data_IF_589800668176
#
_entry.id   IF_589800668176
#
_cell.length_a   1.000
_cell.length_b   1.000
_cell.length_c   1.000
_cell.angle_alpha   90.00
_cell.angle_beta   90.00
_cell.angle_gamma   90.00
#
_symmetry.space_group_name_H-M   'P 1'
#
loop_
_entity.id
_entity.type
_entity.pdbx_description
1 polymer ?
#
# COMPACT_ATOMS: atom_id res chain seq x y z
N UNK A 1 -42.75 -22.74 -5.32
CA UNK A 1 -41.51 -21.59 -5.97
C UNK A 1 -40.26 -21.80 -4.64
N UNK A 2 -39.45 -22.24 -4.70
CA UNK A 2 -38.33 -22.01 -3.98
C UNK A 2 -37.03 -20.79 -4.65
N UNK A 3 -37.37 -19.94 -4.04
CA UNK A 3 -36.59 -18.82 -4.43
C UNK A 3 -34.86 -19.62 -3.98
N UNK A 4 -34.45 -20.08 -5.12
CA UNK A 4 -32.70 -20.12 -4.71
C UNK A 4 -31.66 -19.14 -4.72
N UNK A 5 -31.72 -18.45 -3.89
CA UNK A 5 -30.66 -17.05 -3.46
C UNK A 5 -29.34 -17.60 -4.07
N UNK A 6 -28.67 -18.03 -5.30
CA UNK A 6 -27.45 -17.79 -5.40
C UNK A 6 -26.99 -17.16 -4.41
N UNK A 7 -26.28 -17.02 -3.64
CA UNK A 7 -25.13 -16.64 -2.77
C UNK A 7 -24.16 -17.10 -3.61
N UNK A 8 -23.72 -17.14 -4.60
CA UNK A 8 -22.74 -16.63 -5.13
C UNK A 8 -21.83 -15.17 -5.53
N UNK A 9 -21.47 -14.77 -4.80
CA UNK A 9 -20.97 -13.34 -4.95
C UNK A 9 -19.53 -13.92 -4.42
N UNK A 10 -18.52 -14.26 -4.64
CA UNK A 10 -17.42 -14.21 -4.12
C UNK A 10 -16.88 -12.30 -4.40
N UNK A 11 -17.03 -11.73 -3.66
CA UNK A 11 -17.12 -10.39 -3.64
C UNK A 11 -15.83 -9.61 -3.56
N UNK A 12 -14.89 -10.23 -4.33
CA UNK A 12 -13.62 -9.30 -4.29
C UNK A 12 -13.69 -8.37 -3.63
N UNK A 13 -12.67 -7.86 -2.69
CA UNK A 13 -12.52 -6.92 -2.00
C UNK A 13 -11.70 -5.73 -2.59
N UNK A 14 -12.05 -4.79 -3.45
CA UNK A 14 -11.86 -3.35 -3.84
C UNK A 14 -11.04 -2.77 -3.22
N UNK A 15 -9.88 -2.28 -3.20
CA UNK A 15 -9.35 -1.27 -2.57
C UNK A 15 -8.08 -0.30 -3.33
N UNK A 16 -8.27 1.08 -2.77
CA UNK A 16 -6.94 2.19 -3.02
C UNK A 16 -6.32 1.90 -1.79
N UNK A 17 -4.84 2.19 -2.42
CA UNK A 17 -4.02 1.90 -1.32
C UNK A 17 -2.69 3.02 -1.42
N UNK A 18 -2.52 3.73 -0.73
CA UNK A 18 -1.77 5.02 -1.56
C UNK A 18 -0.24 4.38 -0.74
N UNK A 19 0.93 4.62 -1.09
CA UNK A 19 2.22 4.52 -0.67
C UNK A 19 3.18 5.83 -1.05
N UNK A 20 3.25 6.53 0.19
CA UNK A 20 4.25 7.70 0.17
C UNK A 20 6.20 7.14 0.18
N UNK A 21 6.32 7.14 -1.04
CA UNK A 21 7.78 6.65 -1.50
C UNK A 21 8.73 7.94 -0.68
N UNK A 22 9.53 7.74 0.33
CA UNK A 22 10.47 8.47 0.76
C UNK A 22 11.94 9.18 -0.60
N UNK A 23 12.06 10.48 -0.42
CA UNK A 23 13.77 10.78 -1.03
C UNK A 23 14.31 10.52 0.09
N UNK A 24 15.06 9.73 0.11
CA UNK A 24 16.08 9.38 1.01
C UNK A 24 17.50 10.72 0.56
N UNK A 25 17.87 11.02 1.15
CA UNK A 25 19.23 11.61 1.17
C UNK A 25 20.16 10.44 2.16
N UNK A 26 20.88 9.57 1.75
CA UNK A 26 22.00 9.21 2.25
C UNK A 26 22.59 10.29 2.76
N UNK A 27 22.78 10.14 4.02
CA UNK A 27 23.36 11.02 5.06
C UNK A 27 24.54 10.80 5.15
N UNK A 28 25.34 11.61 4.41
CA UNK A 28 26.51 11.45 4.73
C UNK A 28 27.72 12.64 3.84
N UNK A 29 26.97 13.50 2.80
CA UNK A 29 27.97 14.18 1.90
C UNK A 29 27.15 15.45 1.70
N UNK A 30 27.82 16.47 2.92
CA UNK A 30 27.35 17.73 2.83
C UNK A 30 28.21 18.29 1.25
N UNK A 31 28.07 17.90 0.44
CA UNK A 31 28.90 18.23 -1.07
C UNK A 31 27.95 18.49 -2.16
N UNK A 32 27.57 19.71 -2.32
CA UNK A 32 27.43 20.39 -3.55
C UNK A 32 27.30 19.82 -4.80
N UNK A 33 26.28 19.24 -4.95
CA UNK A 33 26.19 18.46 -6.27
C UNK A 33 25.11 17.27 -6.50
N UNK A 34 24.46 17.25 -4.98
CA UNK A 34 23.87 16.36 -4.84
C UNK A 34 22.10 16.37 -5.29
N UNK A 35 21.55 15.37 -6.28
CA UNK A 35 20.07 15.27 -6.23
C UNK A 35 19.21 15.84 -5.22
N UNK A 36 18.48 16.87 -5.50
CA UNK A 36 17.21 16.85 -4.83
C UNK A 36 16.19 16.31 -4.26
N UNK A 37 16.07 16.33 -2.82
CA UNK A 37 14.93 15.08 -2.18
C UNK A 37 13.92 14.88 -2.98
N UNK A 38 13.19 15.70 -3.53
CA UNK A 38 11.88 15.85 -4.71
C UNK A 38 12.87 14.70 -6.27
N UNK A 39 13.66 15.28 -6.60
CA UNK A 39 14.07 14.31 -7.55
C UNK A 39 14.27 13.03 -7.42
N UNK A 40 15.18 12.69 -5.89
CA UNK A 40 15.44 11.22 -5.27
C UNK A 40 13.91 10.66 -5.42
N UNK A 41 12.86 11.08 -4.73
CA UNK A 41 11.76 10.45 -4.14
C UNK A 41 11.13 10.15 -5.47
N UNK A 42 11.30 11.41 -6.63
CA UNK A 42 10.73 10.76 -7.91
C UNK A 42 10.80 9.61 -8.64
N UNK A 43 12.44 9.68 -8.20
CA UNK A 43 13.29 8.47 -9.20
C UNK A 43 13.10 6.99 -8.33
N UNK A 44 12.67 7.13 -6.89
CA UNK A 44 12.36 5.97 -6.14
C UNK A 44 11.04 5.44 -6.06
N UNK A 45 10.13 6.41 -6.61
CA UNK A 45 8.50 6.21 -6.90
C UNK A 45 8.61 5.34 -8.04
N UNK A 46 9.58 5.91 -9.25
CA UNK A 46 9.75 4.87 -10.67
C UNK A 46 9.88 3.63 -10.73
N UNK A 47 10.87 3.16 -9.66
CA UNK A 47 11.72 2.07 -9.10
C UNK A 47 10.50 0.97 -8.82
N UNK A 48 9.75 1.61 -7.59
CA UNK A 48 8.52 0.95 -6.59
C UNK A 48 7.25 0.97 -7.70
N UNK A 49 7.28 1.58 -8.79
CA UNK A 49 5.93 1.24 -10.04
C UNK A 49 6.49 0.42 -10.63
N UNK A 50 7.84 -0.21 -10.95
CA UNK A 50 8.50 -1.03 -11.41
C UNK A 50 8.00 -2.24 -11.07
N UNK A 51 8.56 -2.37 -9.73
CA UNK A 51 8.51 -3.70 -8.87
C UNK A 51 7.09 -3.93 -8.77
N UNK A 52 6.12 -2.97 -8.06
CA UNK A 52 4.30 -3.47 -8.38
C UNK A 52 4.17 -4.10 -9.13
N UNK A 53 4.52 -3.64 -10.43
CA UNK A 53 4.06 -4.19 -11.55
C UNK A 53 4.62 -5.69 -12.47
N UNK A 54 5.51 -6.26 -11.57
CA UNK A 54 5.99 -7.12 -11.13
C UNK A 54 5.70 -8.63 -9.81
N UNK A 55 5.57 -7.86 -8.85
CA UNK A 55 5.32 -8.46 -7.59
C UNK A 55 4.18 -9.15 -7.66
N UNK A 56 4.45 -10.83 -8.09
CA UNK A 56 2.98 -12.00 -7.82
C UNK A 56 2.56 -11.57 -5.89
N UNK A 57 1.43 -10.87 -5.95
CA UNK A 57 0.72 -11.59 -4.56
C UNK A 57 -0.31 -12.54 -4.18
N UNK A 58 -0.28 -13.20 -3.67
CA UNK A 58 -1.08 -14.28 -3.68
C UNK A 58 -2.32 -13.75 -3.48
N UNK A 59 -3.41 -14.08 -3.94
CA UNK A 59 -4.89 -13.70 -4.04
C UNK A 59 -5.08 -12.28 -4.25
N UNK A 60 -4.30 -11.30 -4.72
CA UNK A 60 -4.16 -9.74 -4.95
C UNK A 60 -4.16 -9.58 -6.67
N UNK A 61 -4.97 -9.07 -6.97
CA UNK A 61 -4.94 -8.51 -8.29
C UNK A 61 -4.36 -6.67 -8.66
N UNK A 62 -3.69 -6.43 -9.15
CA UNK A 62 -3.13 -5.05 -9.20
C UNK A 62 -4.16 -4.58 -10.53
N UNK A 63 -5.00 -3.90 -10.32
CA UNK A 63 -6.03 -2.92 -11.13
C UNK A 63 -5.25 -1.84 -11.97
N UNK A 64 -4.57 -0.93 -10.64
CA UNK A 64 -4.22 0.42 -11.49
C UNK A 64 -2.84 0.67 -10.23
N UNK A 65 -1.92 0.82 -11.35
CA UNK A 65 -1.09 1.83 -10.92
C UNK A 65 -0.79 3.70 -10.82
N UNK A 66 -0.67 4.61 -9.95
CA UNK A 66 -0.98 5.75 -10.56
C UNK A 66 -0.17 6.39 -9.09
N UNK A 67 1.04 7.52 -10.86
CA UNK A 67 1.82 8.58 -10.41
C UNK A 67 1.43 9.97 -9.93
N UNK A 68 -0.22 10.07 -10.08
CA UNK A 68 -1.03 11.47 -10.52
C UNK A 68 -0.70 12.65 -9.39
N UNK A 69 -0.03 11.85 -7.88
CA UNK A 69 -0.10 12.57 -7.44
C UNK A 69 1.27 13.49 -7.06
N UNK A 70 1.13 14.96 -6.53
CA UNK A 70 2.55 15.45 -6.54
C UNK A 70 3.31 14.97 -5.20
N UNK A 71 5.26 15.37 -5.81
CA UNK A 71 5.65 15.30 -4.42
C UNK A 71 5.70 16.36 -3.73
N UNK A 72 5.50 16.27 -1.87
CA UNK A 72 5.23 17.11 -0.80
C UNK A 72 6.75 16.74 -0.19
N UNK A 73 6.92 17.79 0.57
CA UNK A 73 8.03 17.95 1.93
C UNK A 73 7.42 17.85 2.88
N UNK A 74 7.90 16.99 3.70
CA UNK A 74 8.07 17.48 5.27
C UNK A 74 8.79 17.98 5.51
N UNK A 75 8.88 18.54 7.27
CA UNK A 75 9.97 19.42 7.56
C UNK A 75 9.61 18.82 9.43
N UNK A 76 10.35 17.79 9.90
CA UNK A 76 10.05 17.25 11.19
C UNK A 76 11.73 17.57 11.79
N UNK A 77 12.15 17.66 13.00
CA UNK A 77 13.37 17.75 14.35
C UNK A 77 14.42 18.33 13.18
N UNK A 78 14.04 19.66 12.80
CA UNK A 78 15.03 20.37 10.77
C UNK A 78 15.68 19.34 10.32
N UNK A 79 14.71 18.43 9.71
CA UNK A 79 14.90 17.72 8.53
C UNK A 79 14.00 18.03 7.50
N UNK A 80 14.30 18.10 6.56
CA UNK A 80 13.27 18.98 5.35
C UNK A 80 13.26 16.78 4.45
N UNK A 81 12.39 16.38 4.39
CA UNK A 81 12.13 15.02 3.88
C UNK A 81 11.13 15.11 2.50
N UNK A 82 11.54 14.85 1.43
CA UNK A 82 10.31 14.72 0.22
C UNK A 82 9.83 13.22 0.80
N UNK A 83 8.38 13.60 -0.02
CA UNK A 83 7.47 11.67 -0.39
C UNK A 83 6.85 12.12 -2.18
N UNK A 84 7.09 10.74 -2.71
CA UNK A 84 6.66 10.83 -4.22
C UNK A 84 5.71 9.85 -3.76
N UNK A 85 4.04 10.37 -4.02
CA UNK A 85 3.14 9.47 -3.66
C UNK A 85 2.99 8.42 -4.91
N UNK A 86 2.33 6.89 -4.44
CA UNK A 86 1.73 5.93 -5.51
C UNK A 86 0.74 6.10 -4.85
N UNK A 87 -0.38 5.84 -5.94
CA UNK A 87 -1.63 4.92 -5.61
C UNK A 87 -2.15 4.17 -6.56
N UNK A 88 -2.22 2.78 -5.71
CA UNK A 88 -2.06 1.46 -6.39
C UNK A 88 -4.26 0.97 -6.12
N UNK A 89 -4.83 0.80 -6.68
CA UNK A 89 -6.15 -0.03 -6.55
C UNK A 89 -6.04 -1.57 -7.45
N UNK A 90 -6.46 -2.10 -6.26
CA UNK A 90 -6.28 -3.77 -6.39
C UNK A 90 -7.55 -4.46 -5.98
N UNK A 91 -7.59 -5.55 -6.30
CA UNK A 91 -8.80 -6.25 -5.66
C UNK A 91 -8.06 -7.59 -5.26
N UNK A 92 -9.03 -7.85 -4.25
CA UNK A 92 -8.05 -9.10 -3.27
C UNK A 92 -9.50 -10.43 -3.25
N UNK A 93 -8.59 -11.58 -2.66
CA UNK A 93 -9.77 -12.44 -2.27
C UNK A 93 -10.46 -12.86 -0.69
N UNK A 94 -9.56 -12.29 -0.27
CA UNK A 94 -9.76 -12.09 1.23
C UNK A 94 -9.12 -10.68 1.90
N UNK A 95 -9.57 -10.35 2.74
CA UNK A 95 -8.88 -9.05 3.28
C UNK A 95 -7.48 -8.86 3.90
N UNK A 96 -6.89 -10.32 4.53
CA UNK A 96 -5.73 -10.67 4.80
C UNK A 96 -4.39 -10.78 3.56
N UNK A 97 -4.85 -11.20 2.34
CA UNK A 97 -4.02 -11.06 1.30
C UNK A 97 -3.64 -9.66 0.91
N UNK A 98 -4.23 -8.46 1.14
CA UNK A 98 -4.06 -7.33 1.40
C UNK A 98 -2.62 -6.50 2.28
N UNK A 99 -2.57 -7.29 3.34
CA UNK A 99 -1.86 -6.95 4.54
C UNK A 99 -0.18 -7.06 3.98
N UNK A 100 0.50 -7.32 2.93
CA UNK A 100 1.98 -7.32 2.78
C UNK A 100 2.08 -6.00 2.15
N UNK A 101 1.04 -4.97 1.65
CA UNK A 101 0.63 -3.98 1.05
C UNK A 101 0.85 -3.07 2.26
N UNK A 102 0.11 -3.39 3.11
CA UNK A 102 -0.73 -2.35 4.35
C UNK A 102 0.49 -2.02 5.62
N UNK A 103 1.51 -3.38 5.40
CA UNK A 103 2.30 -2.97 6.80
C UNK A 103 3.24 -3.03 6.04
N UNK A 104 3.67 -2.42 5.04
CA UNK A 104 4.89 -1.76 4.22
C UNK A 104 5.42 -0.32 4.92
N UNK A 105 6.61 0.11 5.57
CA UNK A 105 7.31 1.13 6.47
C UNK A 105 6.52 2.54 4.92
N UNK A 106 6.03 2.51 3.88
CA UNK A 106 5.99 3.36 3.38
C UNK A 106 4.47 3.58 3.51
N UNK A 107 3.61 2.69 3.85
CA UNK A 107 2.14 3.01 3.99
C UNK A 107 1.58 3.81 4.26
N UNK A 108 0.48 4.60 4.10
CA UNK A 108 0.30 6.15 4.00
C UNK A 108 -1.64 5.80 4.50
N UNK A 109 -2.06 5.18 3.36
CA UNK A 109 -3.57 5.05 3.98
C UNK A 109 -3.92 3.64 2.54
N UNK A 110 -5.36 3.47 3.28
CA UNK A 110 -6.29 2.15 2.29
C UNK A 110 -7.42 2.64 2.56
N UNK A 111 -8.45 3.01 1.36
CA UNK A 111 -9.71 3.01 1.26
C UNK A 111 -10.46 1.70 0.90
N UNK A 112 -11.53 1.21 1.59
CA UNK A 112 -11.88 -0.34 0.53
C UNK A 112 -13.19 0.90 -0.24
N UNK A 113 -12.95 0.42 -1.22
CA UNK A 113 -13.95 1.13 -2.22
C UNK A 113 -15.07 0.07 -2.33
N UNK A 114 -14.85 -1.52 -2.83
CA UNK A 114 -16.24 -2.64 -2.44
C UNK A 114 -15.85 -3.46 -1.69
N UNK A 115 -16.30 -4.39 -1.17
CA UNK A 115 -17.79 -3.97 -0.48
C UNK A 115 -18.08 -2.81 0.28
N UNK A 116 -19.44 -2.16 0.23
CA UNK A 116 -19.48 -0.77 1.25
C UNK A 116 -19.40 -1.80 2.60
N UNK A 117 -19.81 -2.79 2.86
CA UNK A 117 -19.59 -3.76 4.25
C UNK A 117 -18.70 -4.67 4.16
N UNK A 118 -17.97 -4.69 5.13
CA UNK A 118 -17.43 -6.22 5.52
C UNK A 118 -17.79 -6.55 7.23
N UNK A 119 -18.03 -8.08 6.85
CA UNK A 119 -18.70 -8.70 8.02
C UNK A 119 -17.52 -9.97 8.15
N UNK A 120 -16.97 -10.18 9.60
CA UNK A 120 -16.43 -10.84 9.52
C UNK A 120 -17.11 -11.81 11.14
N UNK A 121 -16.69 -13.27 10.69
CA UNK A 121 -17.34 -14.18 11.67
C UNK A 121 -16.09 -14.11 12.68
N UNK A 122 -16.09 -14.80 14.35
CA UNK A 122 -15.48 -14.80 14.98
C UNK A 122 -13.86 -15.61 14.37
N UNK A 123 -13.85 -16.18 14.03
CA UNK A 123 -13.27 -17.38 13.39
C UNK A 123 -11.77 -16.14 12.08
N UNK A 124 -12.73 -15.85 11.11
CA UNK A 124 -12.07 -14.68 10.68
C UNK A 124 -11.54 -13.75 11.22
N UNK A 125 -11.72 -12.68 11.95
CA UNK A 125 -12.03 -11.74 12.76
C UNK A 125 -10.41 -11.80 13.68
N UNK A 126 -10.01 -13.44 14.46
CA UNK A 126 -8.91 -13.74 15.24
C UNK A 126 -7.85 -14.15 14.16
N UNK A 127 -8.12 -14.80 13.06
CA UNK A 127 -7.15 -14.81 12.17
C UNK A 127 -6.42 -13.81 11.33
N UNK A 128 -7.53 -12.43 10.93
CA UNK A 128 -7.10 -11.21 10.65
C UNK A 128 -5.99 -10.82 11.50
N UNK A 129 -6.47 -10.87 12.77
CA UNK A 129 -6.10 -9.79 14.31
C UNK A 129 -4.71 -10.70 14.29
N UNK A 130 -4.58 -12.35 14.24
CA UNK A 130 -3.01 -12.51 14.79
C UNK A 130 -2.26 -12.26 13.07
N UNK A 131 -2.79 -12.27 11.74
CA UNK A 131 -1.93 -12.31 11.09
C UNK A 131 -1.11 -10.62 11.01
N UNK A 132 -1.97 -9.50 10.77
CA UNK A 132 -1.68 -8.28 11.22
C UNK A 132 -0.82 -8.53 12.25
N UNK A 133 -0.70 -8.92 13.87
CA UNK A 133 0.73 -8.59 14.75
C UNK A 133 1.65 -9.76 14.20
N UNK A 134 1.72 -10.91 13.63
CA UNK A 134 2.61 -11.56 12.76
C UNK A 134 3.33 -10.35 11.92
N UNK A 135 2.78 -10.15 10.83
CA UNK A 135 3.21 -8.98 9.95
C UNK A 135 3.89 -8.19 10.43
N UNK A 136 3.08 -7.58 10.98
CA UNK A 136 4.20 -5.79 11.88
C UNK A 136 5.16 -6.38 13.15
N UNK A 137 5.57 -7.71 13.42
CA UNK A 137 6.63 -8.47 14.06
C UNK A 137 7.69 -8.43 12.97
N UNK A 138 7.36 -8.89 12.10
CA UNK A 138 8.33 -9.17 10.78
C UNK A 138 8.82 -7.76 10.35
N UNK A 139 8.30 -6.80 10.00
CA UNK A 139 8.66 -5.78 9.77
C UNK A 139 9.49 -4.65 10.77
N UNK A 140 9.95 -5.37 11.60
CA UNK A 140 10.41 -4.38 12.70
C UNK A 140 11.62 -4.90 12.88
#
# INVERSE_FOLDING_TARGET
MVKVTLMNQSKVIKCKIRLDVPGYNKSGRFLFGSKDGTAMAKENRLKEINMLKNVPLQGVKFEKISSALDVYTIEEDGKTMAYAPIEVEVTADILEDILPLITRSDFSKIEIVEPSDITLDKGQGERLLTRIGLEYRNNM
#
